data_IF_825463444697
#
_entry.id   IF_825463444697
#
_cell.length_a   1.000
_cell.length_b   1.000
_cell.length_c   1.000
_cell.angle_alpha   90.00
_cell.angle_beta   90.00
_cell.angle_gamma   90.00
#
_symmetry.space_group_name_H-M   'P 1'
#
loop_
_entity.id
_entity.type
_entity.pdbx_description
1 polymer ?
#
# COMPACT_ATOMS: atom_id res chain seq x y z
N UNK A 1 0.37 21.28 -4.37
CA UNK A 1 1.40 20.94 -4.02
C UNK A 1 2.36 20.50 -3.10
N UNK A 2 2.43 19.59 -2.43
CA UNK A 2 3.16 18.75 -1.27
C UNK A 2 4.51 18.50 -2.14
N UNK A 3 5.84 18.00 -1.11
CA UNK A 3 6.48 18.15 -1.56
C UNK A 3 7.14 16.82 -2.24
N UNK A 4 5.91 15.60 -1.72
CA UNK A 4 5.85 14.12 -2.35
C UNK A 4 5.48 14.51 -3.86
N UNK A 5 3.88 15.08 -4.10
CA UNK A 5 3.77 15.31 -5.50
C UNK A 5 4.67 16.07 -6.23
N UNK A 6 5.46 16.85 -5.84
CA UNK A 6 6.56 17.36 -6.70
C UNK A 6 7.55 16.23 -6.98
N UNK A 7 7.90 15.48 -6.03
CA UNK A 7 8.67 14.56 -6.17
C UNK A 7 8.58 13.00 -7.12
N UNK A 8 6.91 12.98 -7.04
CA UNK A 8 6.02 12.51 -8.25
C UNK A 8 6.18 12.43 -9.18
N UNK A 9 5.89 13.90 -9.80
CA UNK A 9 6.38 14.22 -10.82
C UNK A 9 7.28 15.10 -11.38
N UNK A 10 8.66 14.96 -10.59
CA UNK A 10 10.08 14.62 -11.12
C UNK A 10 10.25 13.68 -11.20
N UNK A 11 9.88 12.54 -10.35
CA UNK A 11 10.36 11.15 -11.40
C UNK A 11 9.39 10.57 -12.37
N UNK A 12 8.02 10.77 -12.13
CA UNK A 12 7.12 10.77 -13.42
C UNK A 12 6.24 11.41 -13.88
N UNK A 13 7.07 12.53 -14.79
CA UNK A 13 6.30 13.72 -15.06
C UNK A 13 4.81 13.40 -15.85
N UNK A 14 4.75 12.17 -16.66
CA UNK A 14 3.73 12.13 -17.56
C UNK A 14 2.39 11.19 -16.78
N UNK A 15 2.56 11.12 -15.23
CA UNK A 15 1.64 10.88 -14.11
C UNK A 15 0.52 11.69 -14.36
N UNK A 16 -1.03 11.64 -14.12
CA UNK A 16 -1.04 12.59 -14.16
C UNK A 16 -2.51 13.36 -12.82
N UNK A 17 -2.21 13.96 -11.89
CA UNK A 17 -2.23 14.09 -10.75
C UNK A 17 -3.74 13.68 -10.28
N UNK A 18 -4.59 13.84 -10.83
CA UNK A 18 -5.74 13.46 -10.97
C UNK A 18 -6.00 11.45 -11.21
N UNK A 19 -4.86 10.75 -11.17
CA UNK A 19 -5.06 9.32 -11.22
C UNK A 19 -5.25 8.83 -9.65
N UNK A 20 -5.56 7.57 -9.43
CA UNK A 20 -5.70 6.80 -8.39
C UNK A 20 -4.01 6.95 -7.84
N UNK A 21 -3.19 6.04 -8.93
CA UNK A 21 -1.93 5.93 -8.27
C UNK A 21 -1.69 7.01 -7.70
N UNK A 22 -1.37 8.27 -8.40
CA UNK A 22 -0.80 9.50 -7.67
C UNK A 22 -1.52 9.64 -6.63
N UNK A 23 -2.53 9.77 -6.09
CA UNK A 23 -2.83 10.41 -4.91
C UNK A 23 -2.78 9.19 -3.77
N UNK A 24 -2.36 7.81 -4.39
CA UNK A 24 -2.23 6.69 -3.33
C UNK A 24 -0.34 6.87 -2.95
N UNK A 25 0.24 7.13 -3.91
CA UNK A 25 1.85 7.55 -3.70
C UNK A 25 1.67 8.98 -2.77
N UNK A 26 1.22 9.98 -3.06
CA UNK A 26 1.22 10.69 -2.15
C UNK A 26 0.65 10.39 -1.14
N UNK A 27 -0.50 9.91 -0.59
CA UNK A 27 -0.51 9.51 0.59
C UNK A 27 0.07 8.45 1.24
N UNK A 28 0.96 7.16 0.88
CA UNK A 28 2.01 6.83 1.46
C UNK A 28 2.92 7.23 1.83
N UNK A 29 3.57 7.67 1.06
CA UNK A 29 4.82 8.45 1.12
C UNK A 29 4.97 9.92 1.84
N UNK A 30 3.58 10.46 2.21
CA UNK A 30 2.76 11.70 2.76
C UNK A 30 3.11 11.60 4.21
N UNK A 31 2.88 12.70 4.94
CA UNK A 31 2.78 13.00 6.32
C UNK A 31 1.87 12.09 6.96
N UNK A 32 1.85 12.06 8.46
CA UNK A 32 0.86 10.90 9.09
C UNK A 32 1.15 9.66 8.64
N UNK A 33 1.88 9.45 7.95
CA UNK A 33 2.40 7.48 7.84
C UNK A 33 3.47 7.00 9.35
N UNK A 34 3.01 6.29 10.00
CA UNK A 34 3.07 5.80 11.23
C UNK A 34 4.61 5.21 11.52
N UNK A 35 5.18 4.25 10.11
CA UNK A 35 6.11 4.13 10.22
C UNK A 35 6.74 5.04 8.44
N UNK A 36 8.47 5.36 8.84
CA UNK A 36 9.05 6.76 7.82
C UNK A 36 9.09 5.69 6.45
N UNK A 37 8.45 6.24 5.85
CA UNK A 37 8.45 5.52 4.22
C UNK A 37 9.90 6.14 3.36
N UNK A 38 11.35 5.19 2.91
CA UNK A 38 12.43 5.96 2.56
C UNK A 38 11.84 6.89 1.26
N UNK A 39 12.12 7.91 0.81
CA UNK A 39 12.17 8.61 -0.43
C UNK A 39 12.50 7.49 -1.55
N UNK A 40 14.31 7.21 -1.34
CA UNK A 40 14.65 5.99 -2.32
C UNK A 40 13.77 5.22 -3.25
N UNK A 41 12.62 4.86 -2.19
CA UNK A 41 11.85 3.71 -2.63
C UNK A 41 10.81 3.93 -3.62
N UNK A 42 10.27 5.06 -3.92
CA UNK A 42 9.44 5.95 -4.52
C UNK A 42 10.49 5.55 -5.62
N UNK A 43 11.19 6.18 -5.56
CA UNK A 43 12.41 6.29 -6.84
C UNK A 43 12.43 4.71 -7.87
N UNK A 44 12.69 3.77 -6.57
CA UNK A 44 12.88 2.34 -7.51
C UNK A 44 11.16 2.25 -7.84
N UNK A 45 9.71 2.27 -7.16
CA UNK A 45 8.59 2.06 -7.28
C UNK A 45 8.26 2.50 -8.27
N UNK A 46 8.60 4.09 -9.04
CA UNK A 46 8.56 4.63 -10.20
C UNK A 46 9.70 4.36 -11.13
N UNK A 47 9.82 3.52 -11.61
CA UNK A 47 10.85 2.58 -12.48
C UNK A 47 10.47 2.50 -13.59
N UNK A 48 11.18 2.35 -14.80
CA UNK A 48 11.19 2.51 -16.23
C UNK A 48 9.75 1.42 -16.42
N UNK A 49 9.28 1.68 -17.79
CA UNK A 49 8.55 0.64 -18.30
C UNK A 49 7.53 0.51 -17.21
N UNK A 50 6.45 0.62 -15.94
CA UNK A 50 5.96 0.22 -15.32
C UNK A 50 4.38 0.51 -15.07
N UNK A 51 3.34 -0.56 -15.00
CA UNK A 51 2.15 -0.57 -15.21
C UNK A 51 1.94 -0.31 -13.38
N UNK A 52 0.73 -0.09 -13.24
CA UNK A 52 0.90 0.07 -11.91
C UNK A 52 -1.40 -0.09 -11.54
N UNK A 53 -1.10 -0.72 -10.74
CA UNK A 53 -2.56 -1.10 -9.79
C UNK A 53 -2.85 -0.68 -8.36
N UNK A 54 -3.93 -0.06 -8.14
CA UNK A 54 -4.12 0.05 -6.55
C UNK A 54 -5.25 -0.68 -6.37
N UNK A 55 -5.24 -1.73 -5.41
CA UNK A 55 -6.26 -2.33 -4.46
C UNK A 55 -6.81 -1.70 -3.23
N UNK A 56 -7.87 -2.26 -3.02
CA UNK A 56 -8.56 -1.35 -1.66
C UNK A 56 -9.24 -2.78 -1.05
N UNK A 57 -8.52 -3.34 0.27
CA UNK A 57 -8.76 -4.45 0.77
C UNK A 57 -10.04 -3.79 2.22
N UNK A 58 -10.66 -4.98 2.78
CA UNK A 58 -11.61 -4.46 3.47
C UNK A 58 -12.12 -5.80 4.47
N UNK A 59 -11.66 -6.28 6.05
CA UNK A 59 -11.60 -7.57 6.41
C UNK A 59 -12.34 -7.34 8.22
N UNK A 60 -12.44 -8.32 8.60
CA UNK A 60 -12.59 -8.26 10.66
C UNK A 60 -11.31 -8.01 10.80
N UNK A 61 -10.03 -8.46 10.18
CA UNK A 61 -8.72 -8.37 10.35
C UNK A 61 -7.96 -7.91 9.55
N UNK A 62 -6.63 -7.20 9.86
CA UNK A 62 -5.46 -6.87 8.97
C UNK A 62 -5.45 -8.28 7.84
N UNK A 63 -5.39 -9.47 8.92
CA UNK A 63 -4.61 -10.71 8.33
C UNK A 63 -5.61 -11.36 7.35
N UNK A 64 -7.27 -11.01 7.36
CA UNK A 64 -8.30 -11.41 6.20
C UNK A 64 -7.86 -10.08 5.31
N UNK A 65 -7.94 -9.20 4.90
CA UNK A 65 -7.11 -8.29 4.02
C UNK A 65 -6.10 -8.70 3.23
N UNK A 66 -4.99 -9.68 4.24
CA UNK A 66 -3.75 -10.39 3.49
C UNK A 66 -4.26 -11.58 2.66
N UNK A 67 -5.25 -12.31 3.22
CA UNK A 67 -5.65 -13.46 2.81
C UNK A 67 -6.46 -12.95 1.39
N UNK A 68 -7.38 -12.16 1.72
CA UNK A 68 -8.08 -11.59 -0.23
C UNK A 68 -6.59 -11.11 -0.84
N UNK A 69 -6.10 -10.56 -0.49
CA UNK A 69 -4.52 -9.88 -0.99
C UNK A 69 -4.11 -10.86 -2.01
N UNK A 70 -4.26 -12.46 -1.46
CA UNK A 70 -3.11 -13.27 -2.20
C UNK A 70 -4.30 -14.03 -2.84
N UNK A 71 -5.77 -14.01 -2.64
CA UNK A 71 -6.91 -15.27 -2.58
C UNK A 71 -7.50 -14.69 -3.80
N UNK A 72 -7.77 -13.49 -4.10
CA UNK A 72 -8.74 -12.53 -4.93
C UNK A 72 -7.47 -11.94 -6.24
N UNK A 73 -6.26 -11.59 -5.34
CA UNK A 73 -5.24 -11.18 -6.29
C UNK A 73 -4.05 -11.55 -6.30
N UNK A 74 -3.85 -12.81 -7.21
CA UNK A 74 -2.83 -13.45 -7.31
C UNK A 74 -2.09 -13.29 -8.42
N UNK A 75 -1.85 -12.08 -9.28
CA UNK A 75 -1.54 -11.33 -10.02
C UNK A 75 -0.27 -10.60 -8.85
N UNK A 76 -0.90 -10.02 -7.38
CA UNK A 76 0.22 -9.56 -6.75
C UNK A 76 0.96 -10.37 -6.55
N UNK A 77 1.60 -11.23 -6.70
CA UNK A 77 2.64 -11.95 -6.99
C UNK A 77 3.56 -11.83 -7.81
N UNK A 78 3.51 -11.30 -9.24
CA UNK A 78 3.79 -10.92 -10.10
C UNK A 78 4.53 -9.77 -10.49
N UNK A 79 4.15 -8.54 -9.54
CA UNK A 79 4.40 -7.23 -9.34
C UNK A 79 5.98 -7.72 -8.99
N UNK A 80 6.46 -6.26 -9.37
CA UNK A 80 8.12 -5.93 -9.69
C UNK A 80 8.29 -5.00 -8.57
N UNK A 81 7.53 -4.35 -7.38
CA UNK A 81 7.36 -3.92 -6.53
C UNK A 81 5.94 -3.70 -5.97
N UNK A 82 5.39 -3.80 -4.37
CA UNK A 82 4.56 -3.19 -3.64
C UNK A 82 4.88 -2.49 -2.41
N UNK A 83 4.02 -1.22 -2.60
CA UNK A 83 3.47 -0.54 -1.42
C UNK A 83 2.47 -0.71 -1.13
N UNK A 84 2.58 -0.77 0.46
CA UNK A 84 1.18 -1.33 1.44
C UNK A 84 0.94 -0.46 2.09
N UNK A 85 -0.56 0.02 2.69
CA UNK A 85 -0.36 0.60 4.03
C UNK A 85 -1.52 -0.03 4.54
N UNK A 86 -1.64 -0.39 6.05
CA UNK A 86 -2.85 -0.41 6.87
C UNK A 86 -3.41 0.87 7.57
N UNK A 87 -5.21 0.56 7.09
CA UNK A 87 -5.92 1.41 8.14
C UNK A 87 -6.72 1.09 9.29
N UNK A 88 -6.52 1.86 10.40
CA UNK A 88 -7.40 1.64 11.37
C UNK A 88 -8.84 2.21 11.28
N UNK A 89 -9.80 1.32 11.58
CA UNK A 89 -11.28 1.68 11.59
C UNK A 89 -11.83 2.93 12.98
N UNK A 90 -10.60 3.29 13.07
CA UNK A 90 -11.11 4.34 14.25
C UNK A 90 -10.67 4.25 15.68
N UNK A 91 -9.39 4.72 16.30
CA UNK A 91 -8.69 4.18 17.14
C UNK A 91 -7.32 4.12 16.75
N UNK A 92 -6.56 3.64 17.87
CA UNK A 92 -4.89 3.81 17.78
C UNK A 92 -4.36 1.82 16.93
N UNK A 93 -3.63 2.12 16.22
CA UNK A 93 -3.46 0.54 15.93
C UNK A 93 -2.58 0.14 16.83
N UNK A 94 -3.11 -1.43 16.88
CA UNK A 94 -1.91 -2.72 17.58
C UNK A 94 -1.15 -3.12 16.56
N UNK A 95 0.02 -2.75 17.01
CA UNK A 95 1.25 -3.19 16.51
C UNK A 95 0.81 -4.77 15.91
N UNK A 96 0.33 -5.33 16.95
CA UNK A 96 0.90 -7.10 16.86
C UNK A 96 -0.44 -7.85 15.69
N UNK A 97 -1.41 -6.74 15.63
CA UNK A 97 -2.28 -6.94 14.56
C UNK A 97 -1.52 -6.87 13.37
N UNK A 98 -0.84 -6.34 12.79
CA UNK A 98 -0.04 -5.43 11.69
C UNK A 98 1.16 -7.02 11.64
N UNK A 99 1.87 -7.04 12.46
CA UNK A 99 3.17 -8.08 12.51
C UNK A 99 2.38 -9.25 12.33
N UNK A 100 1.47 -9.84 12.94
CA UNK A 100 0.67 -11.04 12.34
C UNK A 100 -0.23 -10.90 10.88
N UNK A 101 0.02 -9.90 10.65
CA UNK A 101 -0.96 -9.84 8.84
C UNK A 101 0.33 -9.68 8.21
N UNK A 102 1.89 -9.35 8.29
CA UNK A 102 2.72 -8.90 7.51
C UNK A 102 3.73 -10.71 7.58
N UNK A 103 3.52 -10.81 8.57
CA UNK A 103 3.86 -12.44 9.27
C UNK A 103 3.23 -14.02 8.54
N UNK A 104 1.98 -13.02 8.32
CA UNK A 104 1.06 -14.22 7.37
C UNK A 104 1.36 -13.73 5.75
N UNK A 105 1.16 -12.74 5.50
CA UNK A 105 1.81 -12.75 4.32
C UNK A 105 3.18 -12.88 3.38
N UNK A 106 3.90 -12.75 4.29
CA UNK A 106 5.00 -13.73 3.62
C UNK A 106 5.25 -14.68 4.14
N UNK A 107 4.44 -15.16 4.74
CA UNK A 107 4.62 -17.10 4.85
C UNK A 107 3.52 -17.23 3.47
N UNK A 108 2.17 -16.93 3.23
CA UNK A 108 1.55 -17.60 1.78
C UNK A 108 2.82 -17.24 0.63
N UNK A 109 3.38 -16.17 0.73
CA UNK A 109 4.10 -15.50 -0.71
C UNK A 109 5.87 -16.15 -0.40
N UNK A 110 6.38 -16.89 0.12
CA UNK A 110 7.34 -17.54 0.72
C UNK A 110 7.29 -18.74 -0.61
N UNK A 111 6.20 -18.84 -1.30
CA UNK A 111 6.25 -20.39 -1.81
C UNK A 111 6.79 -19.89 -3.25
N UNK A 112 6.27 -18.76 -3.44
CA UNK A 112 7.30 -18.56 -4.56
C UNK A 112 8.66 -17.20 -4.50
N UNK A 113 9.65 -17.77 -5.16
CA UNK A 113 10.84 -16.90 -4.24
C UNK A 113 10.88 -15.38 -4.66
N UNK A 114 10.18 -14.57 -3.57
CA UNK A 114 9.36 -13.36 -4.09
C UNK A 114 11.07 -12.06 -4.67
N UNK A 115 10.50 -11.14 -4.83
CA UNK A 115 11.09 -10.31 -6.16
C UNK A 115 10.73 -8.93 -5.46
N UNK A 116 10.44 -8.15 -5.07
CA UNK A 116 9.75 -7.12 -4.98
C UNK A 116 10.65 -6.00 -4.61
N UNK A 117 10.86 -4.79 -5.56
CA UNK A 117 11.84 -4.16 -4.97
C UNK A 117 11.19 -2.46 -5.72
N UNK A 118 10.94 -1.75 -4.86
CA UNK A 118 10.73 -2.08 -3.38
C UNK A 118 9.40 -3.03 -3.06
N UNK A 119 10.05 -3.92 -1.68
CA UNK A 119 8.71 -4.17 -0.83
C UNK A 119 8.92 -3.20 0.27
N UNK A 120 7.84 -2.14 0.86
CA UNK A 120 7.95 -1.34 1.62
C UNK A 120 6.24 -1.46 2.33
N UNK A 121 5.86 -1.31 3.62
CA UNK A 121 4.88 -1.08 4.07
C UNK A 121 4.63 0.36 5.09
N UNK A 122 3.76 1.00 5.84
CA UNK A 122 3.28 1.88 6.56
C UNK A 122 1.99 1.41 7.34
N UNK A 123 1.59 2.46 7.49
CA UNK A 123 0.40 2.27 8.50
C UNK A 123 -0.62 3.80 9.19
N UNK A 124 -1.45 3.92 8.99
CA UNK A 124 -2.31 5.41 9.07
C UNK A 124 -3.31 5.27 10.15
N UNK A 125 -3.52 5.93 11.55
CA UNK A 125 -4.49 5.52 12.07
C UNK A 125 -5.41 7.02 11.59
N UNK A 126 -7.00 6.42 11.51
CA UNK A 126 -8.09 7.50 11.55
C UNK A 126 -7.93 8.90 12.85
N UNK A 127 -8.07 9.84 12.50
CA UNK A 127 -8.09 10.24 13.83
C UNK A 127 -9.60 10.26 14.57
N UNK A 128 -9.23 10.07 15.62
CA UNK A 128 -10.27 10.11 16.39
C UNK A 128 -11.36 10.45 16.77
N UNK A 129 -12.96 9.54 16.00
CA UNK A 129 -14.19 10.21 16.50
C UNK A 129 -14.81 11.24 15.61
N UNK A 130 -14.57 12.05 14.39
CA UNK A 130 -15.41 12.75 13.87
C UNK A 130 -15.72 12.14 12.62
N UNK A 131 -16.91 11.38 12.56
CA UNK A 131 -18.02 11.11 11.22
C UNK A 131 -17.84 10.43 10.07
N UNK A 132 -18.35 9.33 10.98
CA UNK A 132 -19.30 8.25 10.26
C UNK A 132 -20.39 7.44 10.95
N UNK A 133 -20.91 7.06 10.59
CA UNK A 133 -22.21 6.52 11.31
C UNK A 133 -22.44 4.95 11.26
N UNK A 134 -22.58 3.78 11.93
CA UNK A 134 -23.29 2.87 12.65
C UNK A 134 -22.78 1.78 11.16
N UNK A 135 -21.43 2.11 10.31
CA UNK A 135 -20.79 0.92 9.73
C UNK A 135 -20.13 -0.13 10.48
N UNK A 136 -19.93 -0.94 9.69
CA UNK A 136 -19.01 -1.99 11.13
C UNK A 136 -17.52 -1.73 10.51
N UNK A 137 -16.89 -1.69 12.11
CA UNK A 137 -15.71 -1.03 11.83
C UNK A 137 -14.53 -1.99 11.47
N UNK A 138 -14.27 -2.01 10.07
CA UNK A 138 -13.48 -3.07 9.34
C UNK A 138 -11.99 -2.58 8.95
N UNK A 139 -11.29 -3.30 9.52
CA UNK A 139 -9.69 -3.11 9.29
C UNK A 139 -9.40 -3.20 7.68
N UNK A 140 -8.88 -2.10 7.13
CA UNK A 140 -8.29 -1.68 5.96
C UNK A 140 -7.13 -1.89 5.56
N UNK A 141 -6.80 -2.90 4.12
CA UNK A 141 -5.18 -2.53 3.97
C UNK A 141 -5.73 -1.55 2.25
N UNK A 142 -4.69 -1.29 1.77
CA UNK A 142 -4.20 -0.47 0.19
C UNK A 142 -2.77 -1.00 0.07
N UNK A 143 -3.18 -1.83 -0.91
CA UNK A 143 -1.68 -2.44 -2.02
C UNK A 143 -1.30 -1.73 -3.18
N UNK A 144 -0.18 -1.15 -3.42
CA UNK A 144 -0.33 -0.06 -4.49
C UNK A 144 0.57 -1.19 -5.62
N UNK A 145 0.65 -1.55 -6.30
CA UNK A 145 1.38 -2.57 -7.00
C UNK A 145 2.05 -1.89 -8.21
N UNK A 146 3.42 -2.28 -8.35
CA UNK A 146 4.07 -1.95 -10.10
C UNK A 146 4.56 -3.30 -10.39
N UNK A 147 4.07 -3.19 -11.90
CA UNK A 147 4.12 -4.67 -12.39
C UNK A 147 5.37 -3.95 -14.00
N UNK A 148 5.72 -4.46 -14.82
CA UNK A 148 6.34 -4.45 -16.14
C UNK A 148 5.33 -4.02 -16.99
N UNK A 149 5.28 -2.91 -18.07
CA UNK A 149 4.58 -2.85 -19.35
C UNK A 149 4.65 -3.62 -20.55
N UNK A 150 6.24 -4.74 -20.01
CA UNK A 150 6.52 -5.22 -20.95
C UNK A 150 7.49 -4.67 -22.02
N UNK A 151 7.67 -5.46 -23.25
CA UNK A 151 8.60 -5.39 -24.39
C UNK A 151 8.27 -4.39 -25.29
#
# INVERSE_FOLDING_TARGET
MSEIEALIKKLSPLMEEGSEIFKELAVFFGPGSKIATHQGDLAKFLGRKRLYRVLRLSGSSYKDCVYQLVDDHPESMEALGMLRYYTSPGGSIKWEDIESAEIALGKELTTNAYGWMPDAWTAFEGADGEGQGSGEKTHGLVAILAFDYGD
#
